data_IF_946362396374
#
_entry.id   IF_946362396374
#
_cell.length_a   1.000
_cell.length_b   1.000
_cell.length_c   1.000
_cell.angle_alpha   90.00
_cell.angle_beta   90.00
_cell.angle_gamma   90.00
#
_symmetry.space_group_name_H-M   'P 1'
#
loop_
_entity.id
_entity.type
_entity.pdbx_description
1 polymer ?
#
# COMPACT_ATOMS: atom_id res chain seq x y z
N UNK A 1 90.69 24.47 75.26
CA UNK A 1 90.09 23.53 75.33
C UNK A 1 88.57 23.67 74.81
N UNK A 2 88.25 23.58 75.97
CA UNK A 2 86.84 23.69 76.16
C UNK A 2 85.34 24.38 75.37
N UNK A 3 86.14 25.57 74.63
CA UNK A 3 85.21 26.30 73.29
C UNK A 3 85.57 25.55 72.32
N UNK A 4 86.80 25.33 71.58
CA UNK A 4 87.14 24.85 70.13
C UNK A 4 85.98 23.39 70.39
N UNK A 5 85.95 22.52 71.57
CA UNK A 5 84.86 21.34 71.39
C UNK A 5 83.43 21.86 71.42
N UNK A 6 83.03 23.02 71.53
CA UNK A 6 81.90 23.00 71.25
C UNK A 6 81.16 23.78 70.06
N UNK A 7 82.14 24.50 69.56
CA UNK A 7 81.92 25.17 68.23
C UNK A 7 82.29 24.03 66.62
N UNK A 8 83.06 22.87 67.56
CA UNK A 8 82.91 21.90 66.16
C UNK A 8 81.44 20.91 66.64
N UNK A 9 81.15 20.74 67.66
CA UNK A 9 80.05 19.98 68.07
C UNK A 9 78.84 21.05 67.35
N UNK A 10 78.95 22.09 67.51
CA UNK A 10 77.99 23.22 66.06
C UNK A 10 78.16 22.98 65.13
N UNK A 11 78.88 22.94 64.58
CA UNK A 11 79.84 23.09 63.20
C UNK A 11 79.02 21.71 62.86
N UNK A 12 79.27 20.74 63.15
CA UNK A 12 78.93 19.00 62.88
C UNK A 12 77.12 19.09 63.30
N UNK A 13 76.70 19.62 63.74
CA UNK A 13 75.59 19.75 64.10
C UNK A 13 74.84 20.99 62.90
N UNK A 14 75.28 22.00 61.85
CA UNK A 14 75.08 22.47 61.14
C UNK A 14 75.38 21.79 60.23
N UNK A 15 76.46 21.32 59.97
CA UNK A 15 76.56 20.30 58.53
C UNK A 15 75.61 19.13 58.70
N UNK A 16 75.48 18.63 59.65
CA UNK A 16 74.27 16.90 59.19
C UNK A 16 72.79 17.91 59.01
N UNK A 17 72.45 19.45 59.79
CA UNK A 17 71.30 19.77 59.21
C UNK A 17 71.54 20.17 57.88
N UNK A 18 72.35 20.89 57.34
CA UNK A 18 72.89 21.09 55.61
C UNK A 18 72.41 19.66 54.81
N UNK A 19 73.23 18.86 55.20
CA UNK A 19 73.08 17.67 54.33
C UNK A 19 71.57 16.97 54.34
N UNK A 20 71.05 17.47 55.64
CA UNK A 20 69.30 16.90 56.44
C UNK A 20 68.45 17.71 54.92
N UNK A 21 68.85 19.27 54.93
CA UNK A 21 68.25 19.78 54.13
C UNK A 21 68.13 19.51 52.71
N UNK A 22 69.55 19.28 52.05
CA UNK A 22 69.85 18.88 51.21
C UNK A 22 69.29 17.39 50.50
N UNK A 23 69.15 16.72 51.46
CA UNK A 23 68.62 15.27 50.86
C UNK A 23 67.35 15.58 50.81
N UNK A 24 66.44 16.53 51.45
CA UNK A 24 65.10 16.78 50.98
C UNK A 24 64.77 17.24 50.42
N UNK A 25 66.01 18.70 49.72
CA UNK A 25 65.37 19.42 48.43
C UNK A 25 66.01 18.40 47.35
N UNK A 26 66.77 17.44 47.33
CA UNK A 26 66.89 16.25 46.46
C UNK A 26 65.58 15.60 46.27
N UNK A 27 64.77 15.00 47.31
CA UNK A 27 63.31 14.43 47.55
C UNK A 27 62.69 15.53 46.67
N UNK A 28 62.27 16.31 47.32
CA UNK A 28 61.37 17.03 46.93
C UNK A 28 61.40 17.89 45.09
N UNK A 29 62.95 17.95 44.42
CA UNK A 29 63.31 17.97 43.40
C UNK A 29 62.71 16.99 42.30
N UNK A 30 63.37 15.88 43.01
CA UNK A 30 62.43 14.37 42.24
C UNK A 30 60.72 13.83 42.25
N UNK A 31 60.30 14.47 43.31
CA UNK A 31 59.09 14.44 43.60
C UNK A 31 58.42 15.75 42.45
N UNK A 32 58.79 16.66 42.48
CA UNK A 32 58.79 18.04 41.09
C UNK A 32 58.87 16.94 40.14
N UNK A 33 59.59 16.87 39.61
CA UNK A 33 60.34 16.04 38.33
C UNK A 33 59.33 15.08 38.08
N UNK A 34 59.13 14.52 38.38
CA UNK A 34 58.15 13.02 38.30
C UNK A 34 56.55 13.81 37.91
N UNK A 35 56.12 14.54 39.03
CA UNK A 35 54.97 15.29 38.76
C UNK A 35 54.52 16.20 37.78
N UNK A 36 56.04 16.61 37.15
CA UNK A 36 55.96 17.29 35.74
C UNK A 36 56.14 16.54 35.03
N UNK A 37 56.86 15.36 34.26
CA UNK A 37 56.43 14.52 33.51
C UNK A 37 55.16 13.81 33.55
N UNK A 38 54.52 13.37 34.58
CA UNK A 38 53.16 13.35 34.28
C UNK A 38 51.93 14.33 34.00
N UNK A 39 52.44 15.43 34.53
CA UNK A 39 51.50 16.68 33.86
C UNK A 39 51.56 16.65 32.17
N UNK A 40 53.03 16.18 32.01
CA UNK A 40 53.06 16.81 30.45
C UNK A 40 52.96 15.24 29.81
N UNK A 41 52.84 14.27 30.27
CA UNK A 41 52.37 13.21 29.50
C UNK A 41 50.76 13.35 29.38
N UNK A 42 50.46 13.28 30.44
CA UNK A 42 48.78 13.93 30.55
C UNK A 42 48.35 15.29 29.83
N UNK A 43 49.13 16.42 29.46
CA UNK A 43 48.89 16.85 28.34
C UNK A 43 48.95 16.66 26.65
N UNK A 44 50.15 16.04 26.79
CA UNK A 44 50.27 14.92 25.76
C UNK A 44 49.22 14.19 25.37
N UNK A 45 48.51 13.25 26.02
CA UNK A 45 47.60 12.33 26.13
C UNK A 45 46.33 13.10 25.46
N UNK A 46 45.96 14.10 26.31
CA UNK A 46 44.57 15.22 25.65
C UNK A 46 44.76 15.32 24.60
N UNK A 47 46.06 16.07 24.20
CA UNK A 47 46.38 16.61 22.93
C UNK A 47 46.67 15.92 21.72
N UNK A 48 46.83 14.49 21.97
CA UNK A 48 46.77 13.98 20.91
C UNK A 48 46.04 12.54 20.41
N UNK A 49 45.12 12.32 21.30
CA UNK A 49 44.07 11.86 21.44
C UNK A 49 43.00 12.76 20.44
N UNK A 50 42.64 12.98 18.89
CA UNK A 50 42.03 13.73 18.32
C UNK A 50 40.40 13.67 19.01
N UNK A 51 40.10 12.32 19.54
CA UNK A 51 38.90 11.75 20.03
C UNK A 51 38.71 13.27 21.12
N UNK A 52 39.59 13.62 22.35
CA UNK A 52 39.22 14.72 22.93
C UNK A 52 39.31 16.09 22.45
N UNK A 53 40.02 16.49 21.57
CA UNK A 53 39.93 18.02 21.21
C UNK A 53 38.80 18.20 20.10
N UNK A 54 38.18 17.35 19.54
CA UNK A 54 37.02 16.97 18.47
C UNK A 54 35.47 16.01 19.03
N UNK A 55 35.79 16.00 20.19
CA UNK A 55 34.80 15.29 20.87
C UNK A 55 33.15 16.65 21.03
N UNK A 56 33.77 17.66 21.39
CA UNK A 56 32.12 18.17 21.09
C UNK A 56 31.89 18.74 19.74
N UNK A 57 32.82 18.83 18.66
CA UNK A 57 32.33 18.78 17.81
C UNK A 57 31.58 17.24 16.92
N UNK A 58 31.94 16.14 17.04
CA UNK A 58 31.39 15.14 17.33
C UNK A 58 30.26 14.90 17.98
N UNK A 59 30.09 15.30 19.39
CA UNK A 59 28.78 15.71 20.25
C UNK A 59 27.87 16.36 18.83
N UNK A 60 27.94 17.65 18.33
CA UNK A 60 27.27 18.00 18.01
C UNK A 60 26.38 17.82 16.52
N UNK A 61 27.47 16.52 15.80
CA UNK A 61 27.19 16.21 14.77
C UNK A 61 25.97 15.05 15.18
N UNK A 62 26.37 14.44 16.03
CA UNK A 62 25.23 13.17 16.17
C UNK A 62 23.86 13.65 16.64
N UNK A 63 24.28 14.65 17.59
CA UNK A 63 22.76 15.12 17.65
C UNK A 63 22.00 15.50 16.95
N UNK A 64 22.71 16.62 15.94
CA UNK A 64 21.85 16.95 14.92
C UNK A 64 21.53 15.06 13.48
N UNK A 65 22.81 14.42 13.82
CA UNK A 65 22.23 13.22 13.22
C UNK A 65 20.78 12.73 14.36
N UNK A 66 20.66 12.75 15.31
CA UNK A 66 19.44 12.35 15.93
C UNK A 66 18.82 12.61 15.93
N UNK A 67 18.34 14.25 15.48
CA UNK A 67 17.13 14.96 15.08
C UNK A 67 16.64 14.87 14.07
N UNK A 68 17.72 14.70 12.86
CA UNK A 68 17.07 14.22 11.67
C UNK A 68 16.45 13.02 11.65
N UNK A 69 17.01 12.17 12.18
CA UNK A 69 16.75 10.59 12.28
C UNK A 69 15.12 10.48 12.86
N UNK A 70 15.02 11.16 14.16
CA UNK A 70 14.02 10.92 14.58
C UNK A 70 12.79 12.25 13.62
N UNK A 71 13.15 13.15 13.03
CA UNK A 71 12.47 13.91 11.88
C UNK A 71 11.55 13.14 10.93
N UNK A 72 12.64 12.22 10.70
CA UNK A 72 12.24 11.52 9.36
C UNK A 72 11.47 10.35 9.67
N UNK A 73 11.29 9.62 10.88
CA UNK A 73 10.71 8.59 11.68
C UNK A 73 9.30 9.40 11.74
N UNK A 74 9.37 10.52 11.71
CA UNK A 74 7.47 10.86 12.18
C UNK A 74 7.56 11.04 10.75
N UNK A 75 8.03 11.82 9.90
CA UNK A 75 7.38 12.13 8.73
C UNK A 75 7.36 10.36 7.96
N UNK A 76 7.91 9.84 8.16
CA UNK A 76 7.77 7.98 7.03
C UNK A 76 6.06 7.67 8.10
N UNK A 77 6.22 7.59 9.35
CA UNK A 77 4.75 7.62 10.40
C UNK A 77 3.83 8.66 9.69
N UNK A 78 3.90 9.58 9.35
CA UNK A 78 2.65 10.36 8.42
C UNK A 78 2.22 9.49 7.00
N UNK A 79 3.45 9.55 6.11
CA UNK A 79 3.28 9.26 4.86
C UNK A 79 2.12 7.86 4.97
N UNK A 80 3.18 7.20 5.73
CA UNK A 80 2.63 5.98 6.08
C UNK A 80 0.80 5.58 6.00
N UNK A 81 0.22 6.76 7.01
CA UNK A 81 -0.72 6.81 7.92
C UNK A 81 -1.72 7.60 6.71
N UNK A 82 -0.86 8.59 5.94
CA UNK A 82 -1.57 9.57 4.68
C UNK A 82 -1.72 8.25 3.38
N UNK A 83 -1.22 7.50 3.35
CA UNK A 83 -1.12 6.64 2.39
C UNK A 83 -2.14 5.74 2.44
N UNK A 84 -2.71 4.90 3.67
CA UNK A 84 -3.61 4.11 4.56
C UNK A 84 -5.04 4.63 4.18
N UNK A 85 -4.51 6.26 4.58
CA UNK A 85 -6.07 6.69 4.70
C UNK A 85 -6.27 7.03 3.43
N UNK A 86 -5.63 7.13 2.17
CA UNK A 86 -5.85 7.99 0.77
C UNK A 86 -6.03 6.72 -0.24
N UNK A 87 -5.75 5.28 0.43
CA UNK A 87 -6.44 3.58 0.03
C UNK A 87 -7.50 3.74 0.54
N UNK A 88 -7.94 3.99 1.32
CA UNK A 88 -9.70 3.55 1.70
C UNK A 88 -10.33 4.45 1.06
N UNK A 89 -9.88 5.76 1.04
CA UNK A 89 -10.71 6.88 0.76
C UNK A 89 -10.90 6.60 -0.95
N UNK A 90 -10.09 6.01 -1.71
CA UNK A 90 -10.06 5.92 -2.75
C UNK A 90 -10.87 4.61 -3.11
N UNK A 91 -10.93 3.53 -2.18
CA UNK A 91 -11.38 2.31 -2.15
C UNK A 91 -13.25 2.51 -2.63
N UNK A 92 -13.83 3.39 -1.22
CA UNK A 92 -14.38 3.97 -0.77
C UNK A 92 -15.36 4.62 -2.03
N UNK A 93 -14.66 5.60 -2.54
CA UNK A 93 -15.12 6.45 -4.08
C UNK A 93 -15.60 5.19 -5.23
N UNK A 94 -14.64 4.67 -5.41
CA UNK A 94 -14.47 3.29 -6.43
C UNK A 94 -16.18 2.54 -5.93
N UNK A 95 -16.39 2.13 -4.93
CA UNK A 95 -17.34 1.17 -4.60
C UNK A 95 -18.53 1.61 -4.48
N UNK A 96 -18.49 2.81 -4.53
CA UNK A 96 -19.90 3.92 -4.76
C UNK A 96 -20.13 3.76 -6.03
N UNK A 97 -18.97 4.48 -6.92
CA UNK A 97 -18.94 4.74 -8.60
C UNK A 97 -19.51 3.30 -8.82
N UNK A 98 -18.62 2.43 -8.64
CA UNK A 98 -19.36 1.00 -9.57
C UNK A 98 -20.61 1.00 -9.08
N UNK A 99 -20.91 0.70 -7.50
CA UNK A 99 -22.41 0.31 -7.23
C UNK A 99 -23.91 1.97 -7.60
N UNK A 100 -23.36 2.75 -8.39
CA UNK A 100 -23.88 3.34 -9.47
C UNK A 100 -24.27 3.22 -10.17
N UNK A 101 -22.81 3.02 -10.67
CA UNK A 101 -23.44 2.13 -12.58
C UNK A 101 -24.11 0.53 -12.58
N UNK A 102 -23.92 -0.04 -11.81
CA UNK A 102 -24.68 -1.45 -11.44
C UNK A 102 -25.89 -1.29 -11.02
N UNK A 103 -26.65 -0.28 -10.34
CA UNK A 103 -28.05 0.36 -9.98
C UNK A 103 -28.91 0.86 -11.03
N UNK A 104 -27.77 1.47 -11.68
CA UNK A 104 -28.41 1.97 -12.93
C UNK A 104 -28.94 1.26 -14.33
N UNK A 105 -27.57 0.22 -14.18
CA UNK A 105 -27.93 -0.68 -15.52
C UNK A 105 -28.63 -1.48 -14.94
N UNK A 106 -28.57 -2.00 -13.81
CA UNK A 106 -30.33 -3.36 -13.39
C UNK A 106 -31.14 -2.27 -13.53
N UNK A 107 -31.46 -0.89 -13.54
CA UNK A 107 -33.25 -0.77 -13.23
C UNK A 107 -33.23 -0.59 -14.72
N UNK A 108 -32.08 -0.48 -15.73
CA UNK A 108 -32.67 -0.21 -16.94
C UNK A 108 -32.99 -1.44 -17.38
N UNK A 109 -32.70 -2.85 -17.44
CA UNK A 109 -32.95 -3.94 -18.18
C UNK A 109 -33.47 -4.62 -16.79
N UNK A 110 -33.53 -5.24 -15.94
CA UNK A 110 -34.11 -6.32 -15.36
C UNK A 110 -35.87 -5.01 -14.49
N UNK A 111 -36.76 -5.80 -15.74
CA UNK A 111 -37.94 -5.20 -15.29
C UNK A 111 -38.92 -6.23 -14.60
N UNK A 112 -38.45 -6.86 -13.75
CA UNK A 112 -38.89 -7.76 -13.07
C UNK A 112 -39.45 -7.24 -11.72
N UNK A 113 -40.48 -7.47 -10.81
CA UNK A 113 -40.55 -6.73 -9.93
C UNK A 113 -39.96 -7.43 -8.66
N UNK A 114 -39.51 -8.31 -8.89
CA UNK A 114 -38.94 -9.28 -7.67
C UNK A 114 -37.53 -8.58 -7.00
N UNK A 115 -36.96 -7.72 -7.38
CA UNK A 115 -35.73 -6.50 -7.48
C UNK A 115 -35.52 -6.02 -7.99
N UNK A 116 -35.78 -4.89 -6.69
CA UNK A 116 -35.14 -2.88 -6.98
C UNK A 116 -34.25 -2.63 -7.73
N UNK A 117 -33.05 -3.51 -6.93
CA UNK A 117 -31.78 -3.17 -7.76
C UNK A 117 -30.86 -4.27 -6.71
N UNK A 118 -29.57 -4.17 -6.70
CA UNK A 118 -28.14 -4.81 -6.65
C UNK A 118 -27.33 -3.89 -6.58
N UNK A 119 -26.31 -4.05 -5.45
CA UNK A 119 -25.06 -3.32 -5.36
C UNK A 119 -23.95 -4.69 -4.45
N UNK A 120 -22.57 -3.72 -4.48
CA UNK A 120 -21.57 -4.95 -4.41
C UNK A 120 -21.09 -4.22 -2.85
N UNK A 121 -21.37 -4.66 -1.42
CA UNK A 121 -21.06 -4.63 -0.49
C UNK A 121 -19.74 -4.95 0.03
N UNK A 122 -18.69 -3.94 0.55
CA UNK A 122 -17.28 -4.34 0.85
C UNK A 122 -17.55 -4.07 2.31
N UNK A 123 -17.48 -5.57 3.37
CA UNK A 123 -17.34 -4.93 4.49
C UNK A 123 -15.80 -5.45 4.66
N UNK A 124 -14.84 -4.65 5.96
CA UNK A 124 -13.82 -4.37 6.68
C UNK A 124 -13.74 -5.83 7.05
N UNK A 125 -12.91 -6.68 7.39
CA UNK A 125 -12.79 -7.75 8.26
C UNK A 125 -11.67 -6.74 9.45
N UNK A 126 -11.92 -6.66 10.65
CA UNK A 126 -11.24 -6.11 11.57
C UNK A 126 -10.04 -7.17 11.89
N UNK A 127 -8.91 -6.87 11.97
CA UNK A 127 -8.20 -8.14 12.36
C UNK A 127 -8.13 -8.40 14.15
N UNK A 128 -7.62 -9.74 13.67
CA UNK A 128 -8.44 -9.68 15.14
C UNK A 128 -6.81 -10.40 16.29
N UNK A 129 -5.54 -10.14 15.86
CA UNK A 129 -4.62 -10.31 16.18
C UNK A 129 -3.60 -8.87 15.90
N UNK A 130 -3.07 -8.71 17.03
CA UNK A 130 -1.86 -7.42 17.17
C UNK A 130 -0.73 -7.49 16.66
N UNK A 131 -0.75 -8.05 15.36
CA UNK A 131 0.52 -7.57 14.04
C UNK A 131 0.54 -6.80 13.66
N UNK A 132 1.35 -5.55 14.06
CA UNK A 132 1.68 -4.27 13.44
C UNK A 132 1.19 -4.43 12.05
N UNK A 133 1.60 -5.17 11.33
CA UNK A 133 1.88 -5.09 9.61
C UNK A 133 1.12 -6.78 9.18
N UNK A 134 -0.84 -6.14 9.29
CA UNK A 134 -1.44 -7.07 8.56
C UNK A 134 -1.83 -6.20 7.31
N UNK A 135 -1.85 -6.48 5.99
CA UNK A 135 -2.58 -6.35 5.11
C UNK A 135 -4.49 -6.29 5.13
N UNK A 136 -4.99 -5.18 5.06
CA UNK A 136 -6.65 -5.31 5.28
C UNK A 136 -7.48 -5.69 4.84
N UNK A 137 -7.88 -6.71 4.88
CA UNK A 137 -9.19 -8.05 4.07
C UNK A 137 -10.42 -7.17 3.59
N UNK A 138 -10.96 -7.02 2.94
CA UNK A 138 -11.95 -7.10 2.46
C UNK A 138 -12.71 -8.19 1.89
N UNK A 139 -14.07 -8.03 2.67
CA UNK A 139 -15.48 -8.98 2.24
C UNK A 139 -16.25 -8.27 1.18
N UNK A 140 -16.47 -9.02 -0.42
CA UNK A 140 -17.02 -9.01 -0.66
C UNK A 140 -18.24 -9.35 -1.07
N UNK A 141 -19.63 -8.78 -1.14
CA UNK A 141 -20.82 -10.08 -1.06
C UNK A 141 -21.62 -9.00 -1.96
N UNK A 142 -22.49 -9.77 -3.11
CA UNK A 142 -23.34 -9.14 -3.84
C UNK A 142 -24.93 -9.23 -3.04
N UNK A 143 -26.01 -8.05 -2.86
CA UNK A 143 -26.82 -7.75 -2.60
C UNK A 143 -27.84 -7.37 -3.20
N UNK A 144 -28.94 -7.81 -2.96
CA UNK A 144 -30.31 -7.50 -3.76
C UNK A 144 -31.15 -6.41 -2.58
N UNK A 145 -31.87 -5.33 -2.99
CA UNK A 145 -32.87 -5.08 -2.26
C UNK A 145 -33.82 -5.19 -3.12
N UNK A 146 -35.08 -5.39 -1.52
CA UNK A 146 -36.92 -5.78 -2.38
C UNK A 146 -37.58 -4.76 -1.26
N UNK A 147 -38.03 -3.60 -1.65
CA UNK A 147 -39.23 -3.13 -0.72
C UNK A 147 -37.87 -3.07 0.88
N UNK A 148 -37.06 -2.42 0.44
CA UNK A 148 -35.77 -1.67 1.19
C UNK A 148 -35.23 -2.86 2.85
N UNK A 149 -35.52 -4.20 2.12
CA UNK A 149 -34.96 -5.11 2.67
C UNK A 149 -33.52 -5.69 1.51
N UNK A 150 -32.15 -5.87 2.52
CA UNK A 150 -30.87 -6.18 2.43
C UNK A 150 -31.27 -7.73 1.93
N UNK A 151 -30.75 -8.53 1.04
CA UNK A 151 -31.22 -9.78 0.88
C UNK A 151 -29.20 -9.64 0.48
N UNK A 152 -28.61 -10.69 0.81
CA UNK A 152 -27.44 -11.89 0.25
C UNK A 152 -27.93 -12.58 -1.20
N UNK A 153 -27.45 -12.00 -2.47
CA UNK A 153 -27.88 -12.76 -3.70
C UNK A 153 -27.51 -14.53 -3.68
N UNK A 154 -26.26 -14.73 -2.70
CA UNK A 154 -25.55 -15.70 -2.65
C UNK A 154 -26.38 -16.95 -2.23
N UNK A 155 -26.83 -17.88 -3.17
CA UNK A 155 -27.87 -19.28 -2.85
C UNK A 155 -29.36 -18.71 -2.96
N UNK A 156 -29.67 -17.54 -3.24
CA UNK A 156 -31.14 -16.68 -3.44
C UNK A 156 -31.94 -16.48 -4.82
N UNK A 157 -30.50 -16.54 -5.74
CA UNK A 157 -31.12 -16.33 -7.09
C UNK A 157 -30.90 -17.40 -7.99
N UNK A 158 -32.02 -16.74 -9.05
CA UNK A 158 -31.92 -17.86 -10.01
C UNK A 158 -30.76 -18.00 -11.44
N UNK A 159 -30.76 -18.88 -12.04
CA UNK A 159 -29.22 -19.08 -12.96
C UNK A 159 -29.51 -18.10 -13.70
N UNK A 160 -30.67 -17.24 -14.14
CA UNK A 160 -30.76 -16.31 -15.16
C UNK A 160 -30.23 -14.63 -14.56
N UNK A 161 -30.88 -14.77 -13.25
CA UNK A 161 -30.86 -13.45 -12.73
C UNK A 161 -29.02 -13.77 -12.11
N UNK A 162 -27.99 -14.33 -11.96
CA UNK A 162 -27.14 -14.92 -11.65
C UNK A 162 -26.10 -14.25 -13.06
N UNK A 163 -26.43 -14.69 -14.28
CA UNK A 163 -25.78 -14.32 -15.79
C UNK A 163 -25.60 -12.92 -15.51
N UNK A 164 -27.14 -12.47 -15.57
CA UNK A 164 -27.77 -11.01 -15.80
C UNK A 164 -26.73 -9.84 -14.63
N UNK A 165 -26.81 -10.34 -13.50
CA UNK A 165 -25.94 -10.03 -12.25
C UNK A 165 -23.91 -9.78 -13.41
N UNK A 166 -23.76 -10.86 -13.29
CA UNK A 166 -22.49 -10.88 -13.19
C UNK A 166 -21.83 -10.38 -14.90
N UNK A 167 -22.81 -10.66 -16.03
CA UNK A 167 -23.19 -8.77 -17.32
C UNK A 167 -22.67 -7.76 -16.48
N UNK A 168 -23.77 -7.30 -15.98
CA UNK A 168 -24.00 -5.96 -15.52
C UNK A 168 -22.44 -5.68 -14.28
N UNK A 169 -22.28 -6.18 -13.64
CA UNK A 169 -21.32 -6.07 -12.85
C UNK A 169 -20.26 -5.71 -13.54
N UNK A 170 -19.72 -7.01 -14.38
CA UNK A 170 -18.18 -6.83 -15.56
C UNK A 170 -18.70 -5.52 -16.48
N UNK A 171 -19.59 -5.09 -16.68
CA UNK A 171 -19.61 -3.68 -17.35
C UNK A 171 -19.41 -2.52 -16.36
N UNK A 172 -20.09 -2.71 -15.06
CA UNK A 172 -19.62 -1.44 -14.66
C UNK A 172 -18.41 -1.44 -13.63
N UNK A 173 -17.45 -2.68 -13.76
CA UNK A 173 -15.88 -2.70 -13.32
C UNK A 173 -15.56 -1.85 -14.61
N UNK A 174 -15.71 -2.21 -15.72
CA UNK A 174 -15.23 -1.88 -16.85
C UNK A 174 -14.89 -0.39 -17.05
N UNK A 175 -16.07 0.45 -16.58
CA UNK A 175 -16.28 1.58 -16.88
C UNK A 175 -15.56 2.49 -15.61
N UNK A 176 -15.52 2.16 -14.75
CA UNK A 176 -14.94 2.48 -13.66
C UNK A 176 -13.31 1.93 -13.22
N UNK A 177 -13.14 1.07 -13.74
CA UNK A 177 -11.88 1.32 -13.76
C UNK A 177 -11.21 1.13 -15.13
N UNK A 178 -11.29 1.22 -16.01
CA UNK A 178 -10.90 1.24 -17.41
C UNK A 178 -11.27 3.13 -18.04
N UNK A 179 -10.70 3.28 -18.17
CA UNK A 179 -10.33 4.74 -19.29
C UNK A 179 -10.43 4.84 -20.14
N UNK A 180 -10.69 3.51 -21.04
CA UNK A 180 -10.52 3.09 -22.38
C UNK A 180 -10.76 1.88 -22.66
N UNK A 181 -10.85 0.88 -21.63
CA UNK A 181 -11.66 -0.51 -22.31
C UNK A 181 -12.76 -0.20 -23.12
N UNK A 182 -12.37 -0.22 -24.71
CA UNK A 182 -13.28 -0.54 -25.64
C UNK A 182 -13.99 -1.85 -25.85
N UNK A 183 -13.40 -2.71 -25.12
CA UNK A 183 -13.78 -3.92 -25.78
C UNK A 183 -14.09 -4.58 -24.70
N UNK A 184 -15.35 -5.02 -25.35
CA UNK A 184 -16.49 -6.59 -24.22
C UNK A 184 -16.54 -7.57 -25.25
N UNK A 185 -15.84 -8.61 -24.57
CA UNK A 185 -16.46 -10.20 -24.99
C UNK A 185 -17.20 -11.05 -24.23
N UNK A 186 -18.60 -11.37 -24.30
CA UNK A 186 -19.21 -11.78 -24.29
C UNK A 186 -19.81 -13.49 -24.83
N UNK A 187 -19.16 -14.48 -24.28
CA UNK A 187 -19.28 -15.92 -24.58
C UNK A 187 -20.02 -16.64 -23.84
N UNK A 188 -21.28 -17.22 -25.03
CA UNK A 188 -22.76 -17.59 -24.51
C UNK A 188 -23.62 -17.28 -23.43
N UNK A 189 -23.69 -15.53 -23.36
CA UNK A 189 -24.48 -15.33 -22.56
C UNK A 189 -25.76 -15.52 -22.19
N UNK A 190 -26.68 -16.37 -22.76
CA UNK A 190 -28.01 -16.86 -22.57
C UNK A 190 -27.84 -18.16 -22.34
N UNK A 191 -26.65 -18.13 -21.49
CA UNK A 191 -26.90 -19.76 -21.15
C UNK A 191 -27.49 -20.07 -20.00
N UNK A 192 -28.86 -20.76 -19.86
CA UNK A 192 -29.50 -21.00 -18.85
C UNK A 192 -30.71 -19.92 -18.90
N UNK A 193 -31.17 -18.95 -19.69
CA UNK A 193 -31.80 -17.92 -20.04
C UNK A 193 -33.07 -18.64 -20.85
N UNK A 194 -34.41 -17.95 -20.54
CA UNK A 194 -35.64 -18.33 -20.98
C UNK A 194 -35.86 -17.01 -21.93
N UNK A 195 -36.62 -17.09 -23.06
CA UNK A 195 -36.58 -16.59 -24.16
C UNK A 195 -36.96 -14.71 -23.77
N UNK A 196 -37.18 -14.60 -22.58
CA UNK A 196 -38.38 -13.41 -22.16
C UNK A 196 -36.78 -12.95 -21.25
N UNK A 197 -35.95 -13.32 -20.78
CA UNK A 197 -34.61 -12.93 -20.04
C UNK A 197 -33.45 -13.08 -21.41
N UNK A 198 -33.35 -13.37 -22.24
CA UNK A 198 -32.51 -13.43 -23.88
C UNK A 198 -33.27 -12.11 -24.16
N UNK A 199 -34.05 -11.93 -24.72
CA UNK A 199 -34.78 -10.43 -25.27
C UNK A 199 -34.07 -9.46 -23.89
N UNK A 200 -34.40 -9.19 -23.05
CA UNK A 200 -34.10 -8.44 -22.10
C UNK A 200 -32.65 -8.07 -22.52
N UNK A 201 -32.24 -9.16 -22.34
CA UNK A 201 -30.62 -9.27 -22.61
C UNK A 201 -29.79 -8.71 -23.41
N UNK A 202 -30.28 -9.17 -25.04
CA UNK A 202 -30.52 -8.42 -25.96
C UNK A 202 -30.90 -6.52 -26.16
N UNK A 203 -31.59 -6.16 -25.50
CA UNK A 203 -32.05 -4.97 -25.08
C UNK A 203 -31.19 -4.36 -24.45
N UNK A 204 -30.22 -4.71 -23.18
CA UNK A 204 -29.75 -4.41 -22.39
C UNK A 204 -28.48 -4.28 -22.91
N UNK A 205 -27.67 -5.00 -24.05
CA UNK A 205 -26.33 -5.12 -25.20
C UNK A 205 -26.80 -3.82 -26.15
N UNK A 206 -28.03 -3.74 -26.66
CA UNK A 206 -28.08 -3.01 -27.56
C UNK A 206 -28.18 -1.22 -26.59
N UNK A 207 -28.63 -1.22 -25.62
CA UNK A 207 -28.94 0.04 -24.82
C UNK A 207 -27.15 0.27 -24.71
N UNK A 208 -26.70 -0.45 -24.46
CA UNK A 208 -24.89 0.26 -23.85
C UNK A 208 -24.45 0.29 -24.92
N UNK A 209 -24.50 -0.67 -25.86
CA UNK A 209 -23.90 -0.34 -27.51
C UNK A 209 -24.10 1.53 -27.94
N UNK A 210 -25.77 1.22 -27.84
CA UNK A 210 -26.11 2.94 -28.22
C UNK A 210 -25.35 4.27 -26.84
N UNK A 211 -25.38 3.47 -25.95
CA UNK A 211 -25.07 4.80 -24.81
C UNK A 211 -23.19 5.00 -25.01
N UNK A 212 -22.75 4.24 -25.78
CA UNK A 212 -21.10 3.82 -25.48
C UNK A 212 -20.51 4.35 -27.20
N UNK A 213 -21.78 4.05 -28.21
CA UNK A 213 -21.55 4.92 -29.96
C UNK A 213 -20.98 6.33 -29.62
N UNK A 214 -21.84 7.52 -28.89
CA UNK A 214 -20.84 8.73 -28.81
C UNK A 214 -20.24 8.69 -27.97
N UNK A 215 -19.26 8.44 -27.40
CA UNK A 215 -18.20 8.35 -26.02
C UNK A 215 -17.04 7.95 -26.74
N UNK A 216 -17.04 6.67 -27.20
CA UNK A 216 -15.81 5.76 -27.27
C UNK A 216 -15.46 4.69 -28.19
N UNK A 217 -14.71 4.01 -28.58
CA UNK A 217 -14.50 3.05 -29.75
C UNK A 217 -14.73 2.18 -28.70
N UNK A 218 -15.65 1.73 -28.98
CA UNK A 218 -16.61 0.40 -28.18
C UNK A 218 -16.90 -0.88 -29.23
N UNK A 219 -16.03 -1.56 -28.65
CA UNK A 219 -16.65 -2.86 -29.41
C UNK A 219 -16.90 -4.24 -28.80
N UNK A 220 -17.89 -4.86 -28.94
CA UNK A 220 -18.88 -5.77 -28.76
C UNK A 220 -18.63 -7.28 -29.52
N UNK A 221 -18.25 -8.35 -28.59
CA UNK A 221 -17.68 -9.56 -29.51
C UNK A 221 -19.04 -10.47 -28.87
N UNK A 222 -19.86 -11.17 -29.43
CA UNK A 222 -21.04 -11.94 -29.02
C UNK A 222 -20.59 -13.31 -29.61
N UNK A 223 -20.29 -13.76 -28.41
CA UNK A 223 -20.38 -15.70 -29.61
C UNK A 223 -21.72 -16.12 -28.83
N UNK A 224 -22.81 -16.73 -29.59
CA UNK A 224 -23.49 -17.59 -28.98
C UNK A 224 -23.77 -19.03 -29.87
N UNK A 225 -24.62 -19.78 -29.92
CA UNK A 225 -25.16 -20.58 -30.90
C UNK A 225 -26.62 -20.58 -30.31
N UNK A 226 -27.39 -19.63 -30.23
CA UNK A 226 -28.86 -19.14 -29.54
C UNK A 226 -28.95 -18.29 -30.27
N UNK A 227 -30.17 -18.89 -31.82
CA UNK A 227 -30.81 -18.29 -33.14
C UNK A 227 -31.37 -17.00 -32.89
N UNK A 228 -32.56 -17.54 -31.87
CA UNK A 228 -33.58 -16.56 -31.36
C UNK A 228 -33.07 -15.00 -30.59
N UNK A 229 -31.48 -15.08 -29.94
CA UNK A 229 -31.22 -14.28 -29.32
C UNK A 229 -29.80 -13.64 -30.30
N UNK A 230 -30.08 -14.33 -31.58
CA UNK A 230 -29.08 -13.76 -32.64
C UNK A 230 -30.24 -12.43 -33.45
N UNK A 231 -31.55 -13.05 -33.67
CA UNK A 231 -32.32 -12.34 -34.16
C UNK A 231 -32.88 -11.27 -33.99
N UNK A 232 -33.10 -11.35 -32.04
CA UNK A 232 -33.44 -10.18 -31.41
C UNK A 232 -32.18 -9.13 -31.51
N UNK A 233 -31.14 -9.76 -31.07
CA UNK A 233 -29.98 -8.57 -31.40
C UNK A 233 -30.01 -8.03 -32.83
N UNK A 234 -30.49 -8.72 -34.06
CA UNK A 234 -30.62 -8.20 -35.35
C UNK A 234 -31.95 -7.46 -35.23
N UNK A 235 -32.87 -6.95 -34.27
CA UNK A 235 -34.29 -6.66 -34.18
C UNK A 235 -33.47 -5.04 -33.77
N UNK A 236 -32.32 -4.71 -33.08
CA UNK A 236 -31.97 -3.23 -32.66
C UNK A 236 -31.30 -2.83 -33.66
N UNK A 237 -30.70 -3.47 -34.77
CA UNK A 237 -30.06 -2.94 -35.63
C UNK A 237 -28.41 -2.83 -35.16
N UNK A 238 -27.96 -3.96 -34.54
CA UNK A 238 -26.75 -3.95 -33.75
C UNK A 238 -25.63 -4.18 -34.87
N UNK A 239 -26.14 -5.36 -36.16
CA UNK A 239 -25.03 -5.71 -37.07
C UNK A 239 -25.90 -6.39 -37.76
N UNK A 240 -25.33 -5.96 -39.27
CA UNK A 240 -25.52 -6.33 -40.37
C UNK A 240 -25.28 -7.44 -41.11
N UNK A 241 -23.80 -7.99 -39.98
CA UNK A 241 -23.37 -9.16 -40.51
C UNK A 241 -22.83 -9.97 -39.17
N UNK A 242 -22.53 -11.53 -39.41
CA UNK A 242 -22.22 -11.98 -38.07
C UNK A 242 -21.13 -13.50 -38.98
N UNK A 243 -20.28 -13.66 -37.98
CA UNK A 243 -19.63 -14.95 -38.14
C UNK A 243 -20.21 -16.17 -37.81
N UNK A 244 -20.05 -17.23 -38.79
CA UNK A 244 -20.90 -18.41 -38.56
C UNK A 244 -19.79 -19.46 -38.51
N UNK A 245 -19.23 -20.05 -37.15
CA UNK A 245 -18.22 -20.93 -36.87
C UNK A 245 -18.73 -22.75 -37.09
N UNK A 246 -18.34 -22.80 -38.85
CA UNK A 246 -18.18 -24.27 -38.62
C UNK A 246 -17.17 -25.53 -38.49
N UNK A 247 -17.79 -26.71 -38.02
CA UNK A 247 -16.94 -27.83 -38.51
C UNK A 247 -16.23 -28.12 -40.37
N UNK A 248 -15.55 -28.51 -40.39
CA UNK A 248 -15.24 -29.00 -42.50
C UNK A 248 -15.23 -30.52 -41.83
N UNK A 249 -15.18 -31.44 -42.85
CA UNK A 249 -14.74 -32.66 -42.93
C UNK A 249 -13.75 -33.21 -42.49
N UNK A 250 -12.89 -32.33 -41.95
CA UNK A 250 -11.45 -32.78 -41.59
C UNK A 250 -11.16 -32.32 -39.68
N UNK A 251 -12.16 -31.97 -39.90
CA UNK A 251 -12.40 -31.50 -37.99
C UNK A 251 -11.94 -30.10 -38.01
N UNK A 252 -11.62 -29.35 -38.92
CA UNK A 252 -11.07 -28.05 -38.63
C UNK A 252 -11.96 -27.19 -38.18
N UNK A 253 -12.03 -25.98 -38.02
CA UNK A 253 -12.81 -24.77 -37.63
C UNK A 253 -12.78 -23.61 -38.75
N UNK A 254 -14.04 -23.42 -39.75
CA UNK A 254 -13.83 -22.89 -40.75
C UNK A 254 -14.92 -21.81 -40.68
N UNK A 255 -14.63 -20.52 -40.40
CA UNK A 255 -15.25 -19.43 -40.22
C UNK A 255 -16.09 -18.74 -41.71
N UNK A 256 -17.36 -18.58 -42.15
CA UNK A 256 -17.87 -17.97 -42.94
C UNK A 256 -18.66 -16.49 -42.33
N UNK A 257 -18.45 -15.07 -43.26
CA UNK A 257 -19.37 -14.41 -43.10
C UNK A 257 -20.63 -14.66 -43.83
N UNK A 258 -21.56 -14.04 -43.01
CA UNK A 258 -23.38 -14.27 -43.25
C UNK A 258 -23.44 -13.26 -43.12
#
# INVERSE_FOLDING_TARGET
>A
MKKLKKLETSIDNYTKCIRNLQTKESELKGKIDLRTEYIEKLQKDINSDVIYTNAETNYKKKLIEIIVYKNTLKDICTYYNAIDQAIIKFHNLKMEEINISIKNLWRRVYNSPDIDYIYIKSDIQKPNNDKLIQRRSYNYRVVMVKNNCELDMRGRCSSGQKVLCSIIIRLALAESFSVKCGILALDEPTTNLDKSNSRNLAALIANIVELRKETSTFQLILITHDTYFVDALSQYGLTDCFYKISRDENVSSIGNLI
#
